data_IF_409578309643
#
_entry.id   IF_409578309643
#
_cell.length_a   1.000
_cell.length_b   1.000
_cell.length_c   1.000
_cell.angle_alpha   90.00
_cell.angle_beta   90.00
_cell.angle_gamma   90.00
#
_symmetry.space_group_name_H-M   'P 1'
#
loop_
_entity.id
_entity.type
_entity.pdbx_description
1 polymer ?
#
# COMPACT_ATOMS: atom_id res chain seq x y z
N UNK A 1 -5.42 13.76 -19.48
CA UNK A 1 -6.72 12.93 -20.25
C UNK A 1 -6.97 11.17 -19.04
N UNK A 2 -7.56 10.76 -19.82
CA UNK A 2 -7.54 9.46 -19.35
C UNK A 2 -6.47 8.48 -19.24
N UNK A 3 -5.87 8.52 -20.26
CA UNK A 3 -4.62 7.84 -20.37
C UNK A 3 -3.23 8.27 -19.57
N UNK A 4 -3.30 9.74 -19.36
CA UNK A 4 -2.33 9.97 -18.61
C UNK A 4 -3.02 8.99 -16.70
N UNK A 5 -4.21 8.75 -16.57
CA UNK A 5 -4.66 7.74 -15.35
C UNK A 5 -3.88 6.76 -15.44
N UNK A 6 -4.27 6.36 -16.61
CA UNK A 6 -3.84 4.80 -16.66
C UNK A 6 -2.10 4.63 -16.85
N UNK A 7 -1.81 5.52 -17.30
CA UNK A 7 -0.38 5.08 -17.35
C UNK A 7 0.42 5.39 -15.98
N UNK A 8 -0.30 6.53 -15.03
CA UNK A 8 0.00 6.38 -13.92
C UNK A 8 -0.33 5.49 -12.94
N UNK A 9 -1.39 5.04 -13.06
CA UNK A 9 -1.88 3.75 -12.53
C UNK A 9 -1.20 2.51 -12.25
N UNK A 10 -0.34 1.76 -13.44
CA UNK A 10 0.32 0.82 -14.30
C UNK A 10 0.94 0.84 -13.42
N UNK A 11 1.90 1.77 -12.78
CA UNK A 11 2.99 1.48 -12.00
C UNK A 11 2.42 1.25 -10.58
N UNK A 12 1.55 1.17 -9.96
CA UNK A 12 1.01 0.59 -8.53
C UNK A 12 1.21 -1.22 -8.63
N UNK A 13 1.01 -1.97 -10.05
CA UNK A 13 0.89 -3.06 -10.19
C UNK A 13 2.75 -3.64 -9.82
N UNK A 14 3.84 -2.46 -9.68
CA UNK A 14 5.21 -2.92 -9.10
C UNK A 14 4.86 -2.71 -7.66
N UNK A 15 4.20 -2.77 -7.00
CA UNK A 15 4.29 -2.21 -5.79
C UNK A 15 4.10 -3.81 -4.72
N UNK A 16 2.88 -4.93 -5.43
CA UNK A 16 2.78 -5.89 -4.72
C UNK A 16 4.03 -6.84 -4.92
N UNK A 17 4.04 -7.89 -3.18
CA UNK A 17 5.55 -8.39 -3.25
C UNK A 17 5.60 -9.33 -4.86
N UNK A 18 6.85 -9.51 -5.07
CA UNK A 18 7.24 -10.14 -6.18
C UNK A 18 7.78 -11.76 -5.55
N UNK A 19 6.89 -12.84 -5.94
CA UNK A 19 6.74 -14.06 -5.26
C UNK A 19 7.66 -14.82 -5.98
N UNK A 20 8.75 -14.70 -7.49
CA UNK A 20 9.56 -15.01 -7.98
C UNK A 20 10.74 -15.19 -7.34
N UNK A 21 11.43 -14.60 -5.99
CA UNK A 21 12.72 -14.97 -5.86
C UNK A 21 12.22 -16.04 -4.59
N UNK A 22 13.00 -17.03 -4.02
CA UNK A 22 12.93 -17.76 -3.45
C UNK A 22 13.84 -17.65 -2.17
N UNK A 23 14.40 -16.34 -2.49
CA UNK A 23 15.23 -15.61 -1.38
C UNK A 23 14.56 -15.34 -0.09
N UNK A 24 14.86 -15.93 0.84
CA UNK A 24 13.93 -15.52 2.16
C UNK A 24 13.91 -14.45 2.53
N UNK A 25 14.30 -13.39 2.36
CA UNK A 25 14.19 -12.49 2.40
C UNK A 25 12.83 -11.43 1.87
N UNK A 26 12.56 -12.19 1.46
CA UNK A 26 11.20 -11.79 0.32
C UNK A 26 9.78 -12.72 1.29
N UNK A 27 10.08 -14.08 1.31
CA UNK A 27 9.24 -15.17 2.25
C UNK A 27 8.77 -14.77 3.36
N UNK A 28 7.53 -14.02 3.75
CA UNK A 28 7.51 -14.27 4.72
C UNK A 28 7.22 -14.78 5.76
N UNK A 29 7.18 -16.20 5.40
CA UNK A 29 7.05 -17.76 5.68
C UNK A 29 8.26 -17.62 6.45
N UNK A 30 9.99 -17.18 5.85
CA UNK A 30 11.31 -16.96 6.42
C UNK A 30 11.11 -16.36 8.27
N UNK A 31 10.21 -15.24 8.10
CA UNK A 31 9.93 -14.98 9.32
C UNK A 31 9.39 -15.65 10.55
N UNK A 32 8.83 -16.96 10.41
CA UNK A 32 7.88 -17.80 10.80
C UNK A 32 9.25 -19.15 11.44
N UNK A 33 8.47 -20.11 11.79
CA UNK A 33 9.23 -21.50 12.16
C UNK A 33 8.83 -22.69 10.40
N UNK A 34 8.04 -21.91 9.75
CA UNK A 34 7.77 -22.87 8.88
C UNK A 34 8.59 -22.63 7.45
N UNK A 35 9.61 -22.16 7.50
CA UNK A 35 10.56 -22.19 6.35
C UNK A 35 12.20 -21.74 6.88
N UNK A 36 13.04 -22.66 6.81
CA UNK A 36 14.37 -22.23 7.54
C UNK A 36 15.27 -21.69 6.27
N UNK A 37 15.47 -20.54 6.40
CA UNK A 37 16.30 -20.06 5.86
C UNK A 37 17.92 -19.95 5.94
N UNK A 38 18.46 -20.12 5.03
CA UNK A 38 20.31 -20.02 5.42
C UNK A 38 20.60 -18.98 5.96
N UNK A 39 19.79 -18.02 6.16
CA UNK A 39 20.31 -16.79 7.01
C UNK A 39 18.94 -16.57 7.53
N UNK A 40 19.46 -16.20 9.38
CA UNK A 40 17.96 -16.40 9.98
C UNK A 40 17.67 -14.52 10.09
N UNK A 41 15.99 -14.34 9.61
CA UNK A 41 15.70 -13.22 9.49
C UNK A 41 15.56 -12.00 10.82
N UNK A 42 16.03 -10.95 10.64
CA UNK A 42 16.09 -10.07 12.18
C UNK A 42 14.68 -10.39 12.93
N UNK A 43 13.60 -10.60 12.23
CA UNK A 43 12.45 -10.87 13.30
C UNK A 43 12.52 -12.27 13.87
N UNK A 44 12.39 -13.10 13.57
CA UNK A 44 12.44 -14.60 13.46
C UNK A 44 13.79 -14.66 14.78
N UNK A 45 14.84 -14.03 14.77
CA UNK A 45 15.63 -14.47 15.92
C UNK A 45 15.66 -13.19 16.90
N UNK A 46 14.48 -12.38 16.49
CA UNK A 46 14.78 -11.42 17.72
C UNK A 46 15.25 -10.13 18.06
N UNK A 47 16.67 -10.29 16.72
CA UNK A 47 17.57 -8.99 16.34
C UNK A 47 17.03 -7.50 16.34
N UNK A 48 15.74 -7.21 16.12
CA UNK A 48 14.74 -6.20 15.25
C UNK A 48 15.31 -5.24 16.17
N UNK A 49 16.13 -4.44 16.00
CA UNK A 49 15.88 -3.09 17.05
C UNK A 49 15.62 -1.69 16.16
N UNK A 50 14.95 -0.48 16.83
CA UNK A 50 14.40 0.21 17.03
C UNK A 50 15.37 1.61 16.80
N UNK A 51 15.97 2.52 15.96
CA UNK A 51 15.40 2.79 14.67
C UNK A 51 15.66 1.56 13.58
N UNK A 52 14.78 1.11 12.94
CA UNK A 52 15.05 0.18 12.00
C UNK A 52 16.02 0.89 10.67
N UNK A 53 17.05 -0.06 10.28
CA UNK A 53 17.96 1.26 8.95
C UNK A 53 17.37 1.11 7.88
N UNK A 54 18.04 1.71 7.34
CA UNK A 54 17.06 2.33 5.93
C UNK A 54 17.31 0.92 4.95
N UNK A 55 18.04 -0.30 5.12
CA UNK A 55 18.46 -1.08 4.57
C UNK A 55 16.95 -2.21 5.04
N UNK A 56 16.00 -1.89 5.24
CA UNK A 56 14.95 -2.73 6.04
C UNK A 56 13.83 -3.27 4.67
N UNK A 57 13.49 -4.53 4.62
CA UNK A 57 13.26 -4.56 3.74
C UNK A 57 11.70 -4.24 2.74
N UNK A 58 11.00 -3.63 4.21
CA UNK A 58 10.26 -2.52 3.59
C UNK A 58 10.04 -1.35 4.31
N UNK A 59 10.96 -0.11 3.94
CA UNK A 59 10.67 0.81 5.05
C UNK A 59 9.65 1.74 4.71
N UNK A 60 9.03 1.83 6.45
CA UNK A 60 8.27 3.19 6.42
C UNK A 60 7.33 4.00 5.55
N UNK A 61 9.22 4.93 5.21
CA UNK A 61 9.40 5.69 4.29
C UNK A 61 8.80 6.01 2.95
N UNK A 62 9.21 4.32 2.21
CA UNK A 62 8.43 3.95 0.98
C UNK A 62 7.53 3.54 1.00
N UNK A 63 6.69 3.13 2.06
CA UNK A 63 5.27 2.90 1.78
C UNK A 63 4.20 4.01 2.04
N UNK A 64 4.83 4.76 2.59
CA UNK A 64 4.35 6.50 2.65
C UNK A 64 4.26 7.37 1.47
N UNK A 65 5.62 6.92 0.76
CA UNK A 65 6.05 7.36 -0.62
C UNK A 65 4.58 6.69 -1.90
N UNK A 66 4.34 5.79 -1.45
CA UNK A 66 3.72 4.73 -1.73
C UNK A 66 2.13 5.26 -2.34
N UNK A 67 1.63 5.95 -0.71
CA UNK A 67 0.26 6.47 -0.20
C UNK A 67 0.39 7.60 -0.91
N UNK A 68 1.23 8.44 -0.89
CA UNK A 68 1.55 9.78 -1.65
C UNK A 68 0.90 9.72 -3.15
N UNK A 69 1.60 8.83 -3.99
CA UNK A 69 1.14 8.46 -4.99
C UNK A 69 0.26 7.81 -5.76
N UNK A 70 -0.77 7.45 -4.68
CA UNK A 70 -1.86 7.15 -5.00
C UNK A 70 -3.17 8.09 -4.39
N UNK A 71 -2.71 8.92 -3.60
CA UNK A 71 -3.25 10.24 -2.64
C UNK A 71 -3.18 11.04 -3.88
N UNK A 72 -2.41 11.08 -4.67
CA UNK A 72 -2.21 12.55 -5.95
C UNK A 72 -3.38 12.26 -7.13
N UNK A 73 -3.46 10.77 -7.33
CA UNK A 73 -4.50 10.14 -8.16
C UNK A 73 -5.66 10.45 -7.87
N UNK A 74 -5.83 10.13 -6.71
CA UNK A 74 -7.10 10.41 -6.10
C UNK A 74 -7.54 11.65 -6.27
N UNK A 75 -7.09 12.92 -5.66
CA UNK A 75 -7.12 14.49 -5.63
C UNK A 75 -7.02 14.23 -7.00
N UNK A 76 -6.21 14.34 -7.90
CA UNK A 76 -6.48 14.72 -9.28
C UNK A 76 -8.02 13.99 -10.08
N UNK A 77 -8.71 12.73 -9.28
CA UNK A 77 -9.83 12.53 -10.35
C UNK A 77 -11.09 13.20 -9.46
N UNK A 78 -10.34 14.31 -8.70
CA UNK A 78 -11.84 14.81 -7.64
C UNK A 78 -12.30 16.19 -9.10
N UNK A 79 -11.18 16.61 -9.45
CA UNK A 79 -11.56 17.40 -10.76
C UNK A 79 -11.70 17.04 -11.96
N UNK A 80 -11.74 15.83 -12.58
CA UNK A 80 -11.56 15.42 -13.46
C UNK A 80 -13.29 15.18 -14.58
N UNK A 81 -13.20 16.07 -15.51
CA UNK A 81 -14.66 16.19 -16.29
C UNK A 81 -15.52 14.78 -16.70
N UNK A 82 -14.77 14.00 -16.73
CA UNK A 82 -15.38 12.69 -17.25
C UNK A 82 -15.39 11.83 -16.31
N UNK A 83 -15.38 11.50 -15.02
CA UNK A 83 -15.04 10.64 -13.82
C UNK A 83 -15.23 9.01 -14.07
N UNK A 84 -16.36 8.63 -15.49
CA UNK A 84 -16.78 7.51 -16.04
C UNK A 84 -15.29 6.86 -16.75
N UNK A 85 -14.49 7.67 -17.54
CA UNK A 85 -13.57 7.42 -18.45
C UNK A 85 -12.02 6.85 -17.42
N UNK A 86 -12.26 7.45 -16.27
CA UNK A 86 -11.04 6.78 -14.87
C UNK A 86 -11.39 6.27 -13.85
N UNK A 87 -13.16 6.01 -13.73
CA UNK A 87 -13.35 4.96 -12.79
C UNK A 87 -12.73 4.00 -12.28
N UNK A 88 -12.32 2.93 -13.31
CA UNK A 88 -11.37 2.14 -12.97
C UNK A 88 -9.96 2.03 -12.34
N UNK A 89 -9.17 3.56 -12.62
CA UNK A 89 -7.85 3.72 -12.05
C UNK A 89 -8.11 4.37 -10.93
N UNK A 90 -9.09 4.85 -10.65
CA UNK A 90 -9.59 5.41 -9.14
C UNK A 90 -9.76 4.07 -8.02
N UNK A 91 -10.48 2.91 -8.37
CA UNK A 91 -10.71 1.94 -7.85
C UNK A 91 -8.93 1.36 -7.98
N UNK A 92 -8.61 1.36 -8.94
CA UNK A 92 -6.67 0.67 -8.21
C UNK A 92 -6.36 1.33 -7.41
N UNK A 93 -6.13 3.46 -7.68
CA UNK A 93 -5.67 3.38 -6.32
C UNK A 93 -6.38 3.14 -5.63
N UNK A 94 -7.64 3.37 -4.96
CA UNK A 94 -8.11 2.88 -3.93
C UNK A 94 -7.84 1.55 -3.45
N UNK A 95 -7.91 0.15 -3.88
CA UNK A 95 -7.15 -1.03 -3.37
C UNK A 95 -5.51 -0.99 -3.07
N UNK A 96 -4.82 0.18 -4.09
CA UNK A 96 -3.39 -0.36 -4.06
C UNK A 96 -3.10 0.09 -2.73
N UNK A 97 -3.86 1.91 -2.32
CA UNK A 97 -3.52 2.42 -0.92
C UNK A 97 -4.18 1.75 0.04
N UNK A 98 -5.01 0.80 0.21
CA UNK A 98 -5.58 -0.24 0.98
C UNK A 98 -4.71 -1.44 1.22
N UNK A 99 -4.12 -2.20 0.22
CA UNK A 99 -2.85 -2.65 0.47
C UNK A 99 -1.54 -2.63 0.81
N UNK A 100 -0.93 -1.12 0.85
CA UNK A 100 -0.10 -0.53 1.67
C UNK A 100 -0.56 -0.46 3.36
N UNK A 101 -2.03 0.41 3.09
CA UNK A 101 -2.03 0.21 4.85
C UNK A 101 -2.20 -1.39 5.79
N UNK A 102 -2.39 -1.93 4.98
CA UNK A 102 -2.04 -2.94 5.33
C UNK A 102 -1.38 -3.87 5.41
N UNK A 103 -0.18 -3.60 4.26
CA UNK A 103 1.34 -3.83 4.68
C UNK A 103 1.56 -2.66 6.04
N UNK A 104 1.49 -1.37 6.37
CA UNK A 104 1.87 -0.99 7.34
C UNK A 104 1.75 -1.73 8.75
N UNK A 105 0.08 -1.89 9.18
CA UNK A 105 -1.02 -2.39 9.88
C UNK A 105 0.30 -3.58 10.39
N UNK A 106 0.43 -4.90 9.60
CA UNK A 106 1.26 -5.62 9.66
C UNK A 106 2.25 -5.58 10.13
N UNK A 107 3.27 -4.49 10.14
CA UNK A 107 4.64 -4.00 10.27
C UNK A 107 4.65 -3.56 11.63
N UNK A 108 3.75 -2.43 11.82
CA UNK A 108 3.65 -1.05 12.66
C UNK A 108 2.84 -0.91 13.58
N UNK A 109 1.59 -1.99 13.11
CA UNK A 109 0.25 -1.39 14.71
C UNK A 109 0.12 0.26 13.98
N UNK A 110 -0.45 0.59 14.89
CA UNK A 110 -0.68 1.85 14.66
C UNK A 110 -0.13 2.76 13.67
N UNK A 111 -0.86 3.22 12.67
CA UNK A 111 -0.38 3.76 12.17
C UNK A 111 -0.64 5.90 11.89
N UNK A 112 -0.17 6.38 11.12
CA UNK A 112 -1.16 7.53 10.56
C UNK A 112 -1.65 7.20 9.57
N UNK A 113 -3.16 7.73 9.24
CA UNK A 113 -3.69 7.34 8.04
C UNK A 113 -3.60 8.93 7.39
N UNK A 114 -3.07 8.81 6.31
CA UNK A 114 -2.70 10.40 5.11
C UNK A 114 -3.71 9.65 3.93
N UNK A 115 -4.86 10.58 4.30
CA UNK A 115 -5.78 10.36 3.14
C UNK A 115 -5.85 11.83 1.61
N UNK A 116 -4.63 12.60 1.89
CA UNK A 116 -4.70 13.28 1.02
C UNK A 116 -3.16 13.46 0.58
N UNK A 117 -2.76 14.37 -0.36
CA UNK A 117 -1.14 14.98 -0.49
C UNK A 117 -0.65 15.91 0.24
N UNK A 118 0.76 15.73 1.85
CA UNK A 118 1.09 16.47 2.45
C UNK A 118 1.88 17.36 2.12
N UNK A 119 2.16 18.68 2.52
CA UNK A 119 3.49 19.47 2.35
C UNK A 119 3.72 19.43 3.66
N UNK A 120 5.14 20.13 3.41
CA UNK A 120 5.93 20.06 4.13
C UNK A 120 5.61 20.97 6.24
N UNK A 121 4.75 21.44 5.31
CA UNK A 121 3.86 22.63 6.29
C UNK A 121 2.78 21.88 6.52
N UNK A 122 1.84 21.04 6.03
CA UNK A 122 0.78 20.54 6.39
C UNK A 122 0.66 20.16 8.31
N UNK A 123 -0.37 20.52 9.07
CA UNK A 123 -0.21 20.44 10.32
C UNK A 123 -0.55 18.81 10.73
N UNK A 124 -1.01 18.02 10.04
CA UNK A 124 -0.73 16.40 9.71
C UNK A 124 0.20 15.26 9.77
N UNK A 125 1.33 16.31 9.95
CA UNK A 125 2.63 15.12 9.70
C UNK A 125 3.01 15.26 11.44
N UNK A 126 2.08 16.09 12.31
CA UNK A 126 2.41 15.97 13.47
C UNK A 126 0.94 15.26 14.18
N UNK A 127 0.53 14.48 13.35
CA UNK A 127 -0.47 13.79 14.26
C UNK A 127 -0.10 12.80 15.12
N UNK A 128 -0.89 12.34 15.73
CA UNK A 128 -0.48 11.06 16.56
C UNK A 128 -0.95 9.74 15.71
N UNK A 129 -0.69 8.72 15.95
CA UNK A 129 -0.77 7.77 15.11
C UNK A 129 -2.40 7.28 15.17
N UNK A 130 -3.11 7.07 14.49
CA UNK A 130 -4.31 6.04 14.53
C UNK A 130 -3.99 4.97 14.99
N UNK A 131 -5.12 4.59 15.77
CA UNK A 131 -5.10 2.61 16.74
C UNK A 131 -5.37 1.69 15.21
N UNK A 132 -5.15 0.94 15.50
CA UNK A 132 -5.49 -0.54 14.46
C UNK A 132 -6.34 -0.59 14.26
N UNK A 133 -7.60 -0.49 15.20
CA UNK A 133 -9.19 -0.03 14.34
C UNK A 133 -9.49 0.51 13.43
N UNK A 134 -9.16 1.64 13.85
CA UNK A 134 -9.62 3.37 12.58
C UNK A 134 -8.73 2.72 11.51
N UNK A 135 -7.12 1.96 11.84
CA UNK A 135 -6.41 1.63 9.96
C UNK A 135 -7.46 0.34 9.09
N UNK A 136 -7.83 -0.47 9.83
CA UNK A 136 -8.54 -1.42 9.67
C UNK A 136 -9.90 -0.80 8.71
N UNK A 137 -10.58 -0.28 9.57
CA UNK A 137 -12.19 0.60 9.40
C UNK A 137 -12.03 1.48 7.62
N UNK A 138 -10.34 1.78 7.70
CA UNK A 138 -10.10 2.70 6.57
C UNK A 138 -9.85 1.68 5.20
N UNK A 139 -8.89 1.11 5.46
CA UNK A 139 -8.88 -0.36 4.28
C UNK A 139 -10.16 -0.92 4.16
N UNK A 140 -11.08 -1.24 4.78
CA UNK A 140 -12.24 -1.95 4.64
C UNK A 140 -12.78 -0.78 3.81
N UNK A 141 -13.01 0.58 3.86
CA UNK A 141 -13.92 1.48 2.84
C UNK A 141 -12.79 1.19 2.01
N UNK A 142 -11.76 1.61 1.87
CA UNK A 142 -11.10 1.66 0.21
C UNK A 142 -11.07 0.61 -0.56
N UNK A 143 -11.46 -0.44 0.03
CA UNK A 143 -11.62 -1.93 -0.49
C UNK A 143 -13.01 -1.66 -0.94
N UNK A 144 -14.14 -1.25 0.08
CA UNK A 144 -15.42 -1.25 -0.80
C UNK A 144 -15.66 -0.59 -2.26
N UNK A 145 -14.72 0.59 -1.75
CA UNK A 145 -14.91 1.78 -2.59
C UNK A 145 -14.10 1.53 -3.93
N UNK A 146 -13.10 0.71 -4.04
CA UNK A 146 -12.17 -0.35 -4.79
C UNK A 146 -13.32 -1.44 -6.05
N UNK A 147 -14.06 -2.23 -4.99
CA UNK A 147 -14.95 -3.31 -5.92
C UNK A 147 -16.22 -2.06 -6.27
N UNK A 148 -16.65 -1.29 -5.79
CA UNK A 148 -17.68 -0.30 -6.59
C UNK A 148 -17.37 0.35 -8.06
N UNK A 149 -15.67 0.00 -8.06
CA UNK A 149 -15.77 0.71 -9.57
C UNK A 149 -14.46 -0.12 -10.21
N UNK A 150 -13.67 -1.04 -9.85
CA UNK A 150 -12.97 -2.07 -10.82
C UNK A 150 -14.00 -2.60 -11.32
N UNK A 151 -14.12 -3.69 -12.82
CA UNK A 151 -14.86 -4.39 -14.04
C UNK A 151 -14.27 -5.41 -13.10
N UNK A 152 -15.94 -6.13 -13.02
CA UNK A 152 -16.00 -7.69 -12.61
C UNK A 152 -15.21 -8.66 -13.50
N UNK A 153 -14.62 -9.44 -12.62
CA UNK A 153 -13.58 -10.47 -13.20
C UNK A 153 -14.32 -10.64 -14.92
N UNK A 154 -13.95 -10.49 -15.99
CA UNK A 154 -14.16 -11.55 -17.17
C UNK A 154 -13.88 -13.11 -16.72
N UNK A 155 -14.14 -13.84 -17.07
CA UNK A 155 -13.73 -15.16 -17.16
C UNK A 155 -13.08 -15.16 -18.34
N UNK A 156 -12.44 -15.53 -18.09
CA UNK A 156 -11.42 -15.92 -19.60
C UNK A 156 -11.97 -17.33 -19.83
N UNK A 157 -13.04 -17.46 -20.94
CA UNK A 157 -13.24 -18.68 -21.61
C UNK A 157 -12.20 -19.01 -22.24
N UNK A 158 -11.85 -20.30 -22.11
CA UNK A 158 -10.40 -21.02 -22.68
C UNK A 158 -10.37 -21.44 -23.79
#
# INVERSE_FOLDING_TARGET
NAEHYRLFASQFYGWTRDFKSMDASIHWDGRSDLVTASTTDIYSNGTNTIPISDNDIIPYKDIYNKIRQANILLEKSESYAIPTDIKTYVGEAKFFRAYLYFELLQLFGDVIIVKKTLDITSPELKTARNPRSEVVDFIIEDLQDAILKLPAHKTISA
#
